data_IF_815945426773
#
_entry.id   IF_815945426773
#
_cell.length_a   1.000
_cell.length_b   1.000
_cell.length_c   1.000
_cell.angle_alpha   90.00
_cell.angle_beta   90.00
_cell.angle_gamma   90.00
#
_symmetry.space_group_name_H-M   'P 1'
#
loop_
_entity.id
_entity.type
_entity.pdbx_description
1 polymer ?
#
# COMPACT_ATOMS: atom_id res chain seq x y z
N UNK A 1 -11.81 23.06 25.90
CA UNK A 1 -11.20 21.82 25.85
C UNK A 1 -9.54 21.54 25.76
N UNK A 2 -8.75 21.06 26.58
CA UNK A 2 -7.56 20.72 25.76
C UNK A 2 -7.62 19.21 25.56
N UNK A 3 -7.50 18.95 23.94
CA UNK A 3 -7.21 17.73 23.49
C UNK A 3 -6.05 17.01 24.11
N UNK A 4 -5.53 15.68 24.42
CA UNK A 4 -4.38 15.36 24.85
C UNK A 4 -3.70 15.41 23.14
N UNK A 5 -2.67 14.74 22.26
CA UNK A 5 -2.45 14.60 21.65
C UNK A 5 -2.60 13.41 20.97
N UNK A 6 -3.00 12.57 19.93
CA UNK A 6 -3.15 11.29 20.33
C UNK A 6 -1.61 10.33 20.26
N UNK A 7 -2.40 9.24 20.79
CA UNK A 7 -1.33 8.11 20.96
C UNK A 7 -0.97 7.54 19.71
N UNK A 8 1.01 7.87 19.79
CA UNK A 8 1.36 7.23 18.64
C UNK A 8 1.67 5.56 18.96
N UNK A 9 0.83 4.53 18.20
CA UNK A 9 0.99 3.19 18.85
C UNK A 9 2.36 2.53 17.67
N UNK A 10 2.57 2.99 16.79
CA UNK A 10 2.92 1.95 15.67
C UNK A 10 3.72 3.45 15.07
N UNK A 11 5.27 3.62 14.49
CA UNK A 11 5.84 4.44 13.63
C UNK A 11 6.98 3.15 12.71
N UNK A 12 6.96 3.27 11.75
CA UNK A 12 8.14 2.22 10.89
C UNK A 12 8.81 3.41 9.76
N UNK A 13 10.10 3.18 9.79
CA UNK A 13 10.72 3.96 8.47
C UNK A 13 11.13 3.18 7.56
N UNK A 14 10.92 3.73 6.09
CA UNK A 14 11.85 2.29 5.34
C UNK A 14 12.82 2.77 4.48
N UNK A 15 13.68 2.06 4.12
CA UNK A 15 14.11 2.63 3.41
C UNK A 15 13.96 2.37 1.40
N UNK A 16 14.09 3.11 0.37
CA UNK A 16 13.42 3.13 -1.03
C UNK A 16 12.52 2.05 -1.03
N UNK A 17 13.03 0.77 -1.06
CA UNK A 17 12.78 -0.46 -1.21
C UNK A 17 12.12 -1.05 -0.17
N UNK A 18 11.64 -0.82 0.74
CA UNK A 18 10.43 -1.16 2.27
C UNK A 18 11.06 -2.00 3.08
N UNK A 19 12.30 -1.99 2.72
CA UNK A 19 13.16 -2.70 4.18
C UNK A 19 12.67 -1.38 5.20
N UNK A 20 12.39 -2.13 6.34
CA UNK A 20 12.30 -1.46 7.54
C UNK A 20 13.66 -0.98 8.40
N UNK A 21 14.00 0.30 8.52
CA UNK A 21 14.72 0.71 8.94
C UNK A 21 14.67 0.68 10.64
N UNK A 22 15.51 -1.05 11.12
CA UNK A 22 15.48 -1.25 12.59
C UNK A 22 16.29 -0.20 13.64
N UNK A 23 15.63 -0.44 14.03
CA UNK A 23 16.12 0.89 15.48
C UNK A 23 15.83 2.48 16.08
N UNK A 24 15.05 2.66 13.98
CA UNK A 24 14.23 4.06 14.88
C UNK A 24 12.95 4.10 14.57
N UNK A 25 12.17 2.67 14.92
CA UNK A 25 11.05 2.63 14.66
C UNK A 25 10.43 2.75 16.09
N UNK A 26 9.18 2.88 16.31
CA UNK A 26 7.96 2.34 17.73
C UNK A 26 7.16 1.13 16.87
N UNK A 27 7.99 0.28 17.85
CA UNK A 27 6.76 -1.30 17.63
C UNK A 27 5.45 -0.81 18.62
N UNK A 28 4.37 -1.17 17.63
CA UNK A 28 2.93 -1.13 18.22
C UNK A 28 2.78 -2.23 18.53
N UNK A 29 1.46 -2.12 19.82
CA UNK A 29 0.70 -2.84 20.12
C UNK A 29 -0.93 -2.40 20.28
N UNK A 30 -1.56 -3.50 19.64
CA UNK A 30 -1.49 -4.52 18.08
C UNK A 30 -0.33 -3.88 17.08
N UNK A 31 0.01 -4.46 16.81
CA UNK A 31 1.22 -4.51 15.74
C UNK A 31 0.05 -4.33 14.14
N UNK A 32 0.39 -3.42 13.32
CA UNK A 32 -0.27 -3.15 12.25
C UNK A 32 0.29 -3.98 10.86
N UNK A 33 -0.52 -4.99 10.41
CA UNK A 33 0.20 -5.75 9.36
C UNK A 33 0.60 -4.58 8.16
N UNK A 34 -0.56 -4.13 7.89
CA UNK A 34 -0.17 -3.06 6.46
C UNK A 34 0.55 -1.90 6.51
N UNK A 35 1.63 -2.37 6.05
CA UNK A 35 2.77 -1.38 6.24
C UNK A 35 3.40 -0.83 4.62
N UNK A 36 4.53 -0.91 4.60
CA UNK A 36 5.01 -0.44 3.00
C UNK A 36 3.82 -0.31 2.41
N UNK A 37 3.63 0.52 1.13
CA UNK A 37 2.95 0.75 0.87
C UNK A 37 1.12 0.47 0.99
N UNK A 38 1.10 0.20 2.05
CA UNK A 38 -0.37 0.04 2.75
C UNK A 38 -0.21 -1.61 2.19
N UNK A 39 0.51 -2.09 1.80
CA UNK A 39 0.69 -3.52 1.81
C UNK A 39 0.52 -5.29 2.89
N UNK A 40 0.56 -5.84 2.84
CA UNK A 40 0.53 -6.78 4.18
C UNK A 40 1.85 -7.51 4.34
N UNK A 41 2.49 -7.33 5.41
CA UNK A 41 3.92 -7.68 5.48
C UNK A 41 3.45 -9.23 6.04
N UNK A 42 3.85 -10.05 6.07
CA UNK A 42 3.47 -11.90 5.62
C UNK A 42 5.23 -11.89 6.72
N UNK A 43 4.56 -12.81 7.97
CA UNK A 43 5.73 -12.65 9.50
C UNK A 43 5.91 -14.75 9.68
N UNK A 44 4.97 -15.02 8.65
CA UNK A 44 5.18 -16.96 9.21
C UNK A 44 6.17 -17.27 8.95
N UNK A 45 7.06 -17.05 7.88
CA UNK A 45 8.17 -17.78 7.97
C UNK A 45 9.22 -17.09 7.88
N UNK A 46 9.50 -15.43 8.64
CA UNK A 46 10.95 -14.71 9.25
C UNK A 46 11.28 -14.01 8.38
N UNK A 47 10.61 -13.72 6.81
CA UNK A 47 11.15 -13.46 5.43
C UNK A 47 10.77 -12.36 5.63
N UNK A 48 9.49 -11.60 6.07
CA UNK A 48 9.23 -10.13 6.12
C UNK A 48 8.87 -9.70 4.23
N UNK A 49 8.18 -10.58 3.75
CA UNK A 49 7.65 -10.77 2.60
C UNK A 49 6.27 -9.96 2.44
N UNK A 50 6.15 -8.89 1.52
CA UNK A 50 5.15 -8.04 1.21
C UNK A 50 4.15 -8.28 0.61
N UNK A 51 2.65 -8.96 0.51
CA UNK A 51 1.79 -9.41 -0.07
C UNK A 51 0.67 -8.32 -1.18
N UNK A 52 1.20 -8.11 -2.43
CA UNK A 52 0.73 -7.35 -3.31
C UNK A 52 -0.64 -7.66 -4.43
N UNK A 53 -0.74 -9.15 -4.11
CA UNK A 53 -1.97 -10.00 -4.64
C UNK A 53 -1.30 -10.84 -5.78
N UNK A 54 -0.77 -10.60 -6.76
CA UNK A 54 -0.60 -11.41 -7.42
C UNK A 54 0.44 -11.72 -7.17
N UNK A 55 1.90 -11.25 -6.59
CA UNK A 55 3.00 -11.36 -6.44
C UNK A 55 3.57 -11.23 -4.56
N UNK A 56 4.41 -12.37 -4.39
CA UNK A 56 4.66 -11.55 -2.80
C UNK A 56 6.26 -10.64 -3.32
N UNK A 57 6.52 -9.64 -2.97
CA UNK A 57 7.77 -8.84 -2.86
C UNK A 57 8.67 -8.67 -2.00
N UNK A 58 10.07 -9.06 -1.86
CA UNK A 58 10.92 -9.07 -1.09
C UNK A 58 11.60 -7.69 -0.90
N UNK A 59 11.76 -7.29 0.07
CA UNK A 59 11.91 -5.98 0.58
C UNK A 59 13.81 -5.99 0.63
N UNK A 60 14.39 -7.08 1.31
CA UNK A 60 15.35 -7.09 1.08
C UNK A 60 16.17 -7.30 0.19
N UNK A 61 15.62 -8.14 -0.83
CA UNK A 61 16.61 -8.04 -2.42
C UNK A 61 15.72 -6.69 -3.33
N UNK A 62 15.16 -6.13 -3.01
CA UNK A 62 13.76 -5.33 -3.89
C UNK A 62 13.62 -5.96 -4.98
N UNK A 63 12.90 -6.77 -4.58
CA UNK A 63 12.72 -8.08 -6.03
C UNK A 63 11.30 -8.92 -5.76
N UNK A 64 10.91 -8.94 -7.04
CA UNK A 64 9.93 -10.35 -6.62
C UNK A 64 10.20 -11.30 -6.44
N UNK A 65 9.80 -12.17 -5.85
CA UNK A 65 9.71 -13.97 -5.27
C UNK A 65 9.00 -14.63 -6.68
N UNK A 66 8.84 -14.16 -7.66
CA UNK A 66 7.61 -14.31 -8.91
C UNK A 66 7.98 -14.28 -9.99
N UNK A 67 7.79 -14.72 -11.06
CA UNK A 67 7.72 -14.29 -12.32
C UNK A 67 6.88 -13.54 -12.96
N UNK A 68 6.57 -12.24 -13.42
CA UNK A 68 6.11 -11.45 -13.68
C UNK A 68 4.87 -11.73 -14.15
N UNK A 69 3.65 -11.98 -14.14
CA UNK A 69 2.40 -12.48 -14.93
C UNK A 69 2.42 -11.40 -16.14
N UNK A 70 2.90 -10.36 -16.50
CA UNK A 70 2.63 -9.26 -17.32
C UNK A 70 4.40 -9.03 -18.17
N UNK A 71 5.49 -10.13 -17.82
CA UNK A 71 6.64 -9.85 -18.19
C UNK A 71 6.82 -9.44 -19.69
N UNK A 72 6.00 -10.22 -20.40
CA UNK A 72 5.78 -9.80 -21.84
C UNK A 72 5.90 -8.70 -22.18
N UNK A 73 5.38 -7.84 -21.68
CA UNK A 73 4.76 -6.44 -21.28
C UNK A 73 6.06 -5.57 -21.74
N UNK A 74 7.34 -6.15 -20.41
CA UNK A 74 8.24 -5.60 -19.80
C UNK A 74 9.87 -5.87 -20.62
N UNK A 75 9.65 -6.56 -21.68
CA UNK A 75 10.68 -7.67 -22.50
C UNK A 75 11.92 -6.95 -22.44
N UNK A 76 12.12 -5.54 -21.80
CA UNK A 76 13.60 -5.22 -21.48
C UNK A 76 14.10 -4.97 -20.09
N UNK A 77 13.49 -5.51 -19.56
CA UNK A 77 12.92 -5.56 -17.83
C UNK A 77 13.20 -7.45 -17.29
N UNK A 78 13.74 -7.36 -16.37
CA UNK A 78 13.90 -8.70 -15.82
C UNK A 78 12.78 -9.27 -15.02
N UNK A 79 11.98 -10.60 -15.30
CA UNK A 79 10.89 -10.86 -14.85
C UNK A 79 10.72 -10.63 -13.70
N UNK A 80 11.76 -10.46 -12.58
CA UNK A 80 11.80 -10.19 -11.16
C UNK A 80 12.21 -9.34 -10.89
N UNK A 81 11.63 -8.06 -11.84
CA UNK A 81 12.04 -6.53 -11.35
C UNK A 81 10.72 -5.82 -11.14
N UNK A 82 11.10 -4.98 -9.64
CA UNK A 82 10.26 -4.50 -9.11
C UNK A 82 10.24 -2.95 -9.33
N UNK A 83 9.16 -1.87 -10.06
CA UNK A 83 8.69 -0.95 -10.30
C UNK A 83 9.62 0.11 -11.20
N UNK A 84 10.35 -0.47 -12.07
CA UNK A 84 11.76 -0.44 -12.81
C UNK A 84 12.91 0.33 -12.36
N UNK A 85 13.40 -0.15 -11.17
CA UNK A 85 14.08 -0.24 -9.90
C UNK A 85 14.15 1.49 -9.67
N UNK A 86 13.27 1.98 -9.38
CA UNK A 86 12.61 3.15 -9.32
C UNK A 86 11.53 3.31 -8.17
N UNK A 87 11.74 2.63 -6.87
CA UNK A 87 10.55 2.51 -5.99
C UNK A 87 9.85 4.07 -5.61
N UNK A 88 10.76 5.26 -5.55
CA UNK A 88 10.38 6.61 -5.52
C UNK A 88 9.53 7.19 -6.60
N UNK A 89 9.59 6.75 -7.37
CA UNK A 89 8.46 7.42 -8.78
C UNK A 89 7.51 6.45 -8.67
N UNK A 90 7.16 5.00 -8.64
CA UNK A 90 6.85 4.25 -8.92
C UNK A 90 6.26 3.52 -8.14
N UNK A 91 5.22 2.53 -8.34
CA UNK A 91 4.27 1.85 -7.55
C UNK A 91 3.88 0.50 -8.16
N UNK A 92 3.81 -0.73 -7.59
CA UNK A 92 2.84 -1.61 -8.27
C UNK A 92 1.96 -1.82 -7.45
N UNK A 93 0.89 -1.80 -7.86
CA UNK A 93 -0.34 -1.68 -7.05
C UNK A 93 -1.16 -2.78 -6.96
N UNK A 94 -1.10 -4.32 -7.57
CA UNK A 94 -1.63 -5.35 -7.57
C UNK A 94 -0.88 -6.28 -7.82
N UNK A 95 0.75 -6.02 -7.78
CA UNK A 95 1.64 -6.84 -8.36
C UNK A 95 1.58 -7.99 -9.53
N UNK A 96 1.01 -7.07 -10.63
CA UNK A 96 0.51 -7.40 -11.96
C UNK A 96 1.51 -6.02 -13.19
N UNK A 97 1.74 -4.48 -12.92
CA UNK A 97 1.85 -4.03 -13.78
C UNK A 97 2.26 -2.75 -12.96
N UNK A 98 3.48 -1.65 -13.01
CA UNK A 98 3.52 -0.46 -12.56
C UNK A 98 3.19 0.48 -12.97
N UNK A 99 2.90 1.24 -11.55
CA UNK A 99 2.38 2.74 -12.26
C UNK A 99 2.79 3.81 -11.42
N UNK A 100 2.97 5.22 -12.41
CA UNK A 100 4.00 6.16 -11.23
C UNK A 100 2.75 6.76 -10.43
N UNK A 101 3.59 6.87 -9.26
CA UNK A 101 2.88 7.06 -7.50
C UNK A 101 1.94 8.17 -7.95
N UNK A 102 2.22 9.31 -8.73
CA UNK A 102 1.40 11.03 -8.61
C UNK A 102 0.26 9.99 -9.82
N UNK A 103 -0.16 9.17 -10.94
CA UNK A 103 -1.06 8.47 -11.34
C UNK A 103 -2.13 8.04 -10.42
N UNK A 104 -1.07 6.72 -9.23
CA UNK A 104 -1.56 5.89 -8.54
C UNK A 104 -2.28 7.21 -7.38
N UNK A 105 -1.61 8.05 -6.91
CA UNK A 105 -2.52 9.53 -5.90
C UNK A 105 -3.17 9.71 -6.39
N UNK A 106 -3.16 10.29 -7.42
CA UNK A 106 -4.65 10.60 -8.53
C UNK A 106 -5.75 10.02 -8.53
N UNK A 107 -5.83 8.52 -8.84
CA UNK A 107 -6.50 7.60 -8.53
C UNK A 107 -6.95 7.66 -7.38
N UNK A 108 -6.79 7.04 -6.53
CA UNK A 108 -6.65 6.85 -4.86
C UNK A 108 -7.97 7.87 -4.94
N UNK A 109 -7.01 9.64 -5.21
CA UNK A 109 -8.18 10.68 -4.44
C UNK A 109 -9.29 10.67 -4.84
N UNK A 110 -9.75 10.40 -6.21
CA UNK A 110 -10.55 10.43 -6.94
C UNK A 110 -12.08 9.26 -6.39
N UNK A 111 -11.12 7.55 -6.25
CA UNK A 111 -11.87 6.96 -5.67
C UNK A 111 -12.84 7.22 -3.93
N UNK A 112 -11.92 8.18 -3.60
CA UNK A 112 -12.13 8.56 -2.01
C UNK A 112 -13.47 9.84 -2.23
N UNK A 113 -13.34 10.62 -2.79
CA UNK A 113 -14.03 11.66 -3.41
C UNK A 113 -15.47 11.20 -3.83
N UNK A 114 -15.14 10.12 -4.48
CA UNK A 114 -16.89 9.28 -5.22
C UNK A 114 -17.39 8.74 -3.98
N UNK A 115 -16.34 7.85 -3.07
CA UNK A 115 -17.13 7.04 -1.86
C UNK A 115 -17.49 7.97 -1.40
N UNK A 116 -17.37 8.91 -0.28
CA UNK A 116 -18.04 9.94 0.11
C UNK A 116 -19.04 10.95 -0.06
N UNK A 117 -19.18 11.15 -2.03
CA UNK A 117 -20.23 11.74 -1.54
C UNK A 117 -21.41 10.21 -1.71
N UNK A 118 -21.08 9.34 -2.32
CA UNK A 118 -22.09 7.91 -2.12
C UNK A 118 -22.51 7.93 -1.13
N UNK A 119 -21.80 7.67 0.14
CA UNK A 119 -22.23 7.67 1.81
C UNK A 119 -22.96 8.79 2.14
N UNK A 120 -22.72 10.05 0.96
CA UNK A 120 -23.59 11.47 1.47
C UNK A 120 -24.88 10.96 1.10
N UNK A 121 -25.20 10.73 0.00
CA UNK A 121 -26.10 10.54 -0.64
C UNK A 121 -27.14 9.18 -0.20
N UNK A 122 -26.56 8.50 -0.08
CA UNK A 122 -26.92 7.12 0.94
C UNK A 122 -27.54 7.84 2.34
N UNK A 123 -26.84 8.76 3.10
CA UNK A 123 -27.70 9.59 4.34
C UNK A 123 -28.59 10.48 4.11
N UNK A 124 -28.89 10.50 2.65
CA UNK A 124 -29.62 12.03 2.25
C UNK A 124 -31.15 11.04 1.61
N UNK A 125 -30.88 9.95 1.33
CA UNK A 125 -32.06 9.04 1.08
C UNK A 125 -32.10 8.15 2.31
N UNK A 126 -32.20 8.30 2.85
CA UNK A 126 -32.44 7.21 4.16
C UNK A 126 -32.70 8.37 5.38
N UNK A 127 -33.20 9.57 5.02
CA UNK A 127 -33.36 10.65 6.15
C UNK A 127 -34.74 10.35 6.32
N UNK A 128 -35.18 10.09 7.55
CA UNK A 128 -36.41 9.72 7.94
C UNK A 128 -37.74 10.89 7.67
N UNK A 129 -37.16 11.85 7.54
CA UNK A 129 -37.99 13.48 7.30
C UNK A 129 -38.43 13.08 5.36
N UNK A 130 -37.99 11.70 4.48
CA UNK A 130 -37.97 11.91 3.45
C UNK A 130 -39.34 11.08 3.16
N UNK A 131 -39.85 10.10 4.11
CA UNK A 131 -40.70 9.09 3.80
C UNK A 131 -42.32 9.51 4.46
N UNK A 132 -43.37 10.10 3.09
CA UNK A 132 -44.38 10.22 3.42
C UNK A 132 -45.36 9.40 3.02
#
# INVERSE_FOLDING_TARGET
MNQEPPLIVQENHYDPWGLNLAGIETQGNPNDKFQYNGKEKQEEFGLDWIDYGARMYNPQLGRWSAIDPMAERGRRWSPYNYVFNNPIMFIDPDGMWVRSTDSWNSMNDAFDQEKKEQEERKRQQNDPKNTY
#
